data_IF_492059406434
#
_entry.id   IF_492059406434
#
_cell.length_a   1.000
_cell.length_b   1.000
_cell.length_c   1.000
_cell.angle_alpha   90.00
_cell.angle_beta   90.00
_cell.angle_gamma   90.00
#
_symmetry.space_group_name_H-M   'P 1'
#
loop_
_entity.id
_entity.type
_entity.pdbx_description
1 polymer ?
#
# COMPACT_ATOMS: atom_id res chain seq x y z
N UNK A 1 23.04 -9.92 -19.23
CA UNK A 1 23.13 -8.04 -18.50
C UNK A 1 22.98 -8.52 -16.86
N UNK A 2 23.81 -8.64 -15.77
CA UNK A 2 23.06 -8.69 -14.57
C UNK A 2 22.18 -7.87 -14.18
N UNK A 3 21.08 -8.24 -13.31
CA UNK A 3 20.22 -7.27 -13.16
C UNK A 3 21.20 -6.09 -11.41
N UNK A 4 21.46 -5.79 -12.25
CA UNK A 4 22.22 -4.82 -10.85
C UNK A 4 20.41 -4.17 -10.14
N UNK A 5 21.29 -4.42 -8.54
CA UNK A 5 20.14 -3.38 -7.78
C UNK A 5 19.78 -2.00 -7.55
N UNK A 6 18.38 -1.63 -8.30
CA UNK A 6 18.18 -0.35 -8.64
C UNK A 6 17.47 -0.01 -7.08
N UNK A 7 18.39 0.66 -6.58
CA UNK A 7 18.30 1.52 -5.60
C UNK A 7 17.51 2.92 -5.85
N UNK A 8 16.39 3.61 -5.26
CA UNK A 8 15.48 4.78 -5.62
C UNK A 8 15.68 5.88 -4.04
N UNK A 9 16.20 6.61 -4.27
CA UNK A 9 16.41 7.94 -3.60
C UNK A 9 16.06 9.23 -3.82
N UNK A 10 15.28 9.59 -2.89
CA UNK A 10 14.27 11.38 -3.03
C UNK A 10 13.90 11.72 -1.91
N UNK A 11 13.79 13.15 -2.19
CA UNK A 11 13.36 13.59 -0.94
C UNK A 11 11.70 13.81 -0.94
N UNK A 12 11.04 13.19 0.11
CA UNK A 12 9.72 13.48 0.46
C UNK A 12 9.52 14.03 2.08
N UNK A 13 8.42 15.05 2.11
CA UNK A 13 7.90 15.13 3.44
C UNK A 13 7.81 14.30 4.00
N UNK A 14 8.39 14.73 5.88
CA UNK A 14 8.61 13.39 6.62
C UNK A 14 7.40 12.69 7.31
N UNK A 15 5.90 13.82 6.97
CA UNK A 15 4.51 12.76 7.25
C UNK A 15 4.86 11.52 6.31
N UNK A 16 5.77 11.85 4.83
CA UNK A 16 5.65 10.03 4.12
C UNK A 16 6.54 9.19 4.86
N UNK A 17 7.53 9.44 5.25
CA UNK A 17 8.15 8.48 6.42
C UNK A 17 7.59 8.00 7.56
N UNK A 18 7.13 8.60 8.44
CA UNK A 18 6.00 8.24 9.49
C UNK A 18 4.76 7.50 8.97
N UNK A 19 4.84 7.21 7.75
CA UNK A 19 3.45 6.71 7.37
C UNK A 19 4.00 5.68 7.21
N UNK A 20 5.14 5.63 6.11
CA UNK A 20 5.84 4.13 5.66
C UNK A 20 6.19 3.56 7.01
N UNK A 21 6.81 4.03 8.07
CA UNK A 21 7.23 3.60 9.26
C UNK A 21 5.81 2.79 10.13
N UNK A 22 4.52 3.59 10.06
CA UNK A 22 3.47 3.13 10.91
C UNK A 22 2.71 1.80 10.01
N UNK A 23 3.02 2.00 8.75
CA UNK A 23 2.31 0.96 8.21
C UNK A 23 3.26 -0.11 7.93
N UNK A 24 4.45 -0.15 7.68
CA UNK A 24 5.59 -1.11 7.84
C UNK A 24 5.46 -2.22 9.10
N UNK A 25 4.91 -1.40 10.24
CA UNK A 25 5.02 -1.80 11.67
C UNK A 25 3.59 -2.98 12.01
N UNK A 26 2.47 -1.85 10.96
CA UNK A 26 1.37 -2.41 11.10
C UNK A 26 0.99 -3.64 10.37
N UNK A 27 1.55 -3.53 8.97
CA UNK A 27 1.22 -4.56 8.37
C UNK A 27 2.12 -6.21 7.79
N UNK A 28 3.33 -5.57 9.05
CA UNK A 28 4.72 -6.86 9.20
C UNK A 28 5.17 -6.96 7.86
N UNK A 29 4.97 -5.75 7.20
CA UNK A 29 5.71 -5.82 5.64
C UNK A 29 7.40 -4.83 6.01
N UNK A 30 8.55 -5.52 5.28
CA UNK A 30 9.81 -4.68 5.14
C UNK A 30 9.90 -3.56 5.00
N UNK A 31 10.95 -2.86 4.63
CA UNK A 31 10.35 -1.41 4.26
C UNK A 31 10.70 -1.36 2.63
N UNK A 32 11.79 -2.08 1.92
CA UNK A 32 11.57 -2.18 1.00
C UNK A 32 10.31 -2.97 0.37
N UNK A 33 9.76 -4.20 1.09
CA UNK A 33 8.71 -4.55 0.73
C UNK A 33 7.11 -3.26 0.36
N UNK A 34 7.40 -3.00 1.55
CA UNK A 34 6.07 -2.29 1.34
C UNK A 34 6.42 -0.55 0.61
N UNK A 35 7.91 0.02 -0.40
CA UNK A 35 7.98 0.92 -0.58
C UNK A 35 7.45 0.62 -2.62
N UNK A 36 7.93 -1.17 -2.49
CA UNK A 36 7.72 -1.72 -3.81
C UNK A 36 6.06 -1.96 -3.88
N UNK A 37 5.20 -2.19 -2.82
CA UNK A 37 4.25 -2.36 -3.15
C UNK A 37 3.70 -0.91 -2.93
N UNK A 38 3.80 -0.30 -2.69
CA UNK A 38 3.35 1.07 -2.68
C UNK A 38 3.38 2.19 -3.79
N UNK A 39 4.68 1.72 -4.46
CA UNK A 39 5.33 2.30 -6.04
C UNK A 39 4.38 1.76 -7.11
N UNK A 40 4.33 0.02 -7.08
CA UNK A 40 3.70 -0.26 -8.13
C UNK A 40 1.80 -0.39 -8.35
N UNK A 41 1.74 -0.50 -6.74
CA UNK A 41 -0.25 -0.15 -6.63
C UNK A 41 -0.52 1.23 -6.69
N UNK A 42 0.67 2.07 -6.57
CA UNK A 42 -0.15 4.37 -6.25
C UNK A 42 0.34 4.45 -8.00
N UNK A 43 1.31 3.55 -8.77
CA UNK A 43 1.41 4.20 -10.19
C UNK A 43 0.70 4.59 -10.89
N UNK A 44 -0.57 3.28 -11.49
CA UNK A 44 -1.31 4.26 -12.22
C UNK A 44 -2.82 4.88 -11.39
N UNK A 45 -2.35 5.57 -10.34
CA UNK A 45 -3.46 6.50 -9.97
C UNK A 45 -2.88 7.79 -10.12
N UNK A 46 -1.19 7.88 -10.41
CA UNK A 46 -0.87 9.30 -10.38
C UNK A 46 -0.77 9.33 -12.15
N UNK A 47 0.10 8.45 -12.79
CA UNK A 47 -0.35 8.49 -14.69
C UNK A 47 -1.66 8.32 -15.22
N UNK A 48 -2.86 8.43 -14.43
CA UNK A 48 -4.02 8.79 -15.15
C UNK A 48 -4.47 9.85 -14.64
N UNK A 49 -3.76 10.58 -13.85
CA UNK A 49 -4.38 11.56 -13.47
C UNK A 49 -5.10 12.53 -14.83
N UNK A 50 -6.24 13.47 -14.72
CA UNK A 50 -6.13 14.43 -15.58
C UNK A 50 -5.65 15.63 -14.84
N UNK A 51 -4.32 16.09 -15.22
CA UNK A 51 -3.66 17.36 -14.72
C UNK A 51 -4.29 18.04 -13.84
N UNK A 52 -4.35 18.25 -12.24
CA UNK A 52 -4.86 18.86 -11.37
C UNK A 52 -5.16 18.24 -10.39
N UNK A 53 -6.12 16.98 -10.33
CA UNK A 53 -6.51 16.53 -8.58
C UNK A 53 -4.94 15.85 -7.80
N UNK A 54 -4.15 15.53 -8.12
CA UNK A 54 -2.73 15.36 -7.07
C UNK A 54 -1.77 15.94 -7.67
N UNK A 55 -1.42 17.00 -8.67
CA UNK A 55 -0.88 17.99 -8.40
C UNK A 55 -0.46 18.84 -7.53
N UNK A 56 -1.69 18.85 -6.48
CA UNK A 56 -1.30 19.92 -5.34
C UNK A 56 -1.19 18.76 -4.40
N UNK A 57 -1.19 17.68 -3.91
CA UNK A 57 -1.19 16.66 -3.35
C UNK A 57 0.55 16.60 -2.95
N UNK A 58 1.53 17.25 -3.71
CA UNK A 58 2.72 17.76 -3.13
C UNK A 58 2.06 18.37 -1.64
N UNK A 59 2.93 17.63 -0.85
CA UNK A 59 3.06 18.12 0.57
C UNK A 59 3.78 19.09 0.40
N UNK A 60 4.19 19.65 -0.32
CA UNK A 60 5.90 20.59 -0.09
C UNK A 60 5.42 21.68 0.32
N UNK A 61 4.19 22.26 1.10
CA UNK A 61 4.29 22.92 2.10
C UNK A 61 4.62 22.76 3.64
N UNK A 62 5.29 21.04 3.42
CA UNK A 62 5.60 20.88 4.93
C UNK A 62 7.30 21.23 4.72
N UNK A 63 7.53 22.11 5.60
CA UNK A 63 9.24 22.24 5.35
C UNK A 63 9.82 21.21 5.99
N UNK A 64 9.48 20.17 6.74
CA UNK A 64 10.94 19.29 7.32
C UNK A 64 10.42 17.81 5.94
N UNK A 65 11.51 17.60 5.44
CA UNK A 65 11.73 16.79 4.44
C UNK A 65 13.14 15.71 4.59
N UNK A 66 12.96 14.46 4.30
CA UNK A 66 13.77 13.62 4.58
C UNK A 66 13.73 12.99 3.43
N UNK A 67 14.98 12.29 3.31
CA UNK A 67 15.41 10.93 2.11
C UNK A 67 14.11 9.61 2.54
N UNK A 68 13.41 9.15 1.44
CA UNK A 68 13.59 7.99 1.69
C UNK A 68 14.36 6.65 0.93
N UNK A 69 14.66 5.69 0.83
CA UNK A 69 15.31 5.27 0.23
C UNK A 69 14.80 3.49 -0.08
N UNK A 70 14.91 3.08 -0.92
CA UNK A 70 14.28 1.13 -0.93
C UNK A 70 14.68 1.02 -2.44
N UNK A 71 14.99 -0.57 -2.43
CA UNK A 71 15.83 -1.22 -3.68
C UNK A 71 14.56 -1.94 -4.31
N UNK A 72 14.42 -1.86 -5.40
CA UNK A 72 13.23 -1.99 -6.10
C UNK A 72 13.77 -3.63 -6.22
N UNK A 73 12.66 -4.25 -6.73
CA UNK A 73 12.73 -6.17 -6.24
C UNK A 73 13.44 -6.27 -7.47
N UNK A 74 14.16 -7.21 -7.69
CA UNK A 74 14.80 -7.77 -8.88
C UNK A 74 13.78 -8.36 -9.98
N UNK A 75 12.70 -8.94 -9.86
CA UNK A 75 11.42 -9.23 -10.34
C UNK A 75 10.74 -8.28 -10.92
N UNK A 76 11.02 -6.90 -10.73
CA UNK A 76 10.19 -6.07 -10.94
C UNK A 76 10.80 -4.60 -11.55
N UNK A 77 12.22 -5.04 -11.74
CA UNK A 77 13.23 -3.63 -12.24
C UNK A 77 12.81 -3.83 -14.01
N UNK A 78 12.26 -4.76 -14.78
CA UNK A 78 12.44 -4.79 -16.12
C UNK A 78 11.10 -3.77 -16.24
N UNK A 79 10.05 -4.53 -15.43
CA UNK A 79 8.03 -4.12 -15.31
C UNK A 79 8.69 -2.51 -15.30
N UNK A 80 9.31 -1.39 -14.29
CA UNK A 80 9.85 -0.58 -13.61
C UNK A 80 10.20 0.10 -14.88
N UNK A 81 10.92 -0.10 -15.60
CA UNK A 81 11.71 0.61 -16.43
C UNK A 81 10.38 0.64 -18.19
N UNK A 82 9.81 -0.40 -17.90
CA UNK A 82 9.10 -0.21 -18.96
C UNK A 82 8.00 0.99 -18.87
N UNK A 83 7.83 0.81 -17.79
CA UNK A 83 6.71 1.81 -17.42
C UNK A 83 7.38 3.50 -17.72
N UNK A 84 8.27 3.40 -17.03
CA UNK A 84 9.07 4.83 -16.68
C UNK A 84 9.00 5.45 -18.61
N UNK A 85 9.48 4.33 -19.45
CA UNK A 85 9.49 4.74 -21.06
C UNK A 85 7.97 4.61 -21.40
N UNK A 86 7.13 3.85 -21.16
CA UNK A 86 6.09 3.84 -22.01
C UNK A 86 5.02 5.07 -21.33
N UNK A 87 5.28 5.57 -20.28
CA UNK A 87 4.59 7.10 -19.79
C UNK A 87 5.04 8.28 -19.84
N UNK A 88 6.47 8.08 -20.70
CA UNK A 88 7.32 9.54 -21.00
C UNK A 88 7.56 9.82 -19.60
N UNK A 89 8.20 9.41 -18.14
CA UNK A 89 8.46 10.05 -17.00
C UNK A 89 9.95 10.49 -17.19
N UNK A 90 9.75 11.92 -17.22
CA UNK A 90 10.86 12.76 -17.44
C UNK A 90 11.45 12.92 -16.24
N UNK A 91 11.17 13.46 -15.14
CA UNK A 91 11.36 13.88 -13.59
C UNK A 91 11.19 12.58 -12.91
N UNK A 92 12.46 11.43 -12.75
CA UNK A 92 11.93 10.42 -11.90
C UNK A 92 11.53 10.18 -10.48
N UNK A 93 12.54 11.36 -10.16
CA UNK A 93 12.20 11.53 -8.45
C UNK A 93 11.21 12.16 -8.01
N UNK A 94 10.82 13.43 -8.85
CA UNK A 94 9.46 14.32 -9.12
C UNK A 94 8.10 13.22 -8.69
N UNK A 95 8.12 12.18 -10.01
CA UNK A 95 6.86 11.62 -10.20
C UNK A 95 6.71 10.87 -8.82
N UNK A 96 8.02 9.66 -8.50
CA UNK A 96 8.12 8.79 -7.25
C UNK A 96 7.73 9.61 -5.61
N UNK A 97 8.01 10.96 -5.96
CA UNK A 97 7.51 12.03 -4.32
C UNK A 97 5.99 12.14 -5.08
N UNK A 98 5.29 12.52 -6.00
CA UNK A 98 3.74 12.19 -6.26
C UNK A 98 3.42 10.93 -5.87
N UNK A 99 3.94 9.62 -6.17
CA UNK A 99 2.98 8.31 -5.71
C UNK A 99 3.36 8.33 -4.31
N UNK A 100 4.33 8.62 -3.29
CA UNK A 100 4.68 8.10 -2.01
C UNK A 100 3.34 9.25 -0.87
N UNK A 101 3.48 10.53 -1.90
CA UNK A 101 2.94 11.75 -0.98
C UNK A 101 1.29 11.61 -1.13
N UNK A 102 0.59 10.91 -2.27
CA UNK A 102 -0.46 10.67 -2.75
C UNK A 102 -0.79 9.28 -1.83
N UNK A 103 -0.03 8.14 -1.81
CA UNK A 103 0.09 6.81 -0.91
C UNK A 103 -0.09 7.66 0.91
N UNK A 104 0.48 8.58 1.10
CA UNK A 104 0.90 8.87 2.48
C UNK A 104 -0.51 10.10 3.24
N UNK A 105 -1.53 10.21 1.61
CA UNK A 105 -2.40 11.45 2.22
C UNK A 105 -3.97 10.88 2.39
N UNK A 106 -3.47 9.28 1.61
CA UNK A 106 -4.92 8.94 2.48
C UNK A 106 -5.00 8.05 3.65
N UNK A 107 -6.26 7.83 4.36
CA UNK A 107 -6.72 7.56 5.70
C UNK A 107 -5.88 5.88 5.27
N UNK A 108 -6.03 5.38 7.08
CA UNK A 108 -5.53 4.13 6.81
C UNK A 108 -6.05 2.81 6.20
N UNK A 109 -7.31 2.71 5.90
CA UNK A 109 -8.55 1.59 5.52
C UNK A 109 -8.32 1.94 3.89
N UNK A 110 -8.27 3.36 3.24
CA UNK A 110 -7.96 3.34 1.69
C UNK A 110 -6.36 2.90 1.42
N UNK A 111 -5.70 3.31 2.48
CA UNK A 111 -3.87 2.71 1.88
C UNK A 111 -3.91 1.02 2.50
N UNK A 112 -4.77 0.43 2.71
CA UNK A 112 -5.41 -1.01 3.13
C UNK A 112 -5.35 -1.51 1.97
N UNK A 113 -6.71 -0.83 1.15
CA UNK A 113 -7.66 -1.05 0.11
C UNK A 113 -7.24 -1.14 -1.25
N UNK A 114 -5.57 -0.82 -1.39
CA UNK A 114 -4.83 -0.50 -2.54
C UNK A 114 -3.70 -1.53 -2.18
N UNK A 115 -3.17 -1.66 -0.93
CA UNK A 115 -2.60 -2.86 -0.85
C UNK A 115 -2.82 -4.07 -0.22
N UNK A 116 -3.99 -4.48 -0.05
CA UNK A 116 -4.98 -5.49 -0.32
C UNK A 116 -5.50 -5.74 -1.36
N UNK A 117 -5.64 -5.04 -2.01
CA UNK A 117 -7.09 -5.20 -3.14
C UNK A 117 -7.55 -6.84 -3.31
N UNK A 118 -6.49 -7.27 -3.77
CA UNK A 118 -7.05 -8.88 -4.05
C UNK A 118 -7.98 -10.01 -3.18
N UNK A 119 -6.94 -9.53 -2.08
CA UNK A 119 -7.83 -10.47 -0.45
C UNK A 119 -9.07 -9.61 -0.05
N UNK A 120 -8.39 -8.27 -0.42
CA UNK A 120 -10.38 -7.81 0.25
C UNK A 120 -11.42 -8.03 -1.02
N UNK A 121 -10.62 -8.21 -1.98
CA UNK A 121 -12.01 -8.51 -3.03
C UNK A 121 -12.24 -10.07 -2.97
N UNK A 122 -11.71 -11.20 -2.46
CA UNK A 122 -11.95 -12.08 -1.89
C UNK A 122 -12.92 -12.04 -0.81
N UNK A 123 -12.37 -11.51 -0.23
CA UNK A 123 -12.67 -11.17 1.54
C UNK A 123 -14.76 -11.01 0.97
N UNK A 124 -14.78 -9.66 0.31
CA UNK A 124 -16.36 -9.41 0.11
C UNK A 124 -17.01 -10.21 -0.70
N UNK A 125 -15.94 -10.92 -1.45
CA UNK A 125 -17.15 -11.82 -2.58
C UNK A 125 -17.30 -13.12 -1.05
N UNK A 126 -16.17 -13.66 -0.39
CA UNK A 126 -16.92 -14.73 0.85
C UNK A 126 -18.05 -14.51 1.53
N UNK A 127 -17.87 -13.05 1.75
CA UNK A 127 -18.83 -12.42 2.93
C UNK A 127 -20.42 -12.29 2.02
N UNK A 128 -20.61 -11.93 1.01
CA UNK A 128 -21.57 -12.14 0.17
C UNK A 128 -21.87 -13.35 -0.27
N UNK A 129 -21.62 -14.37 -0.65
CA UNK A 129 -21.78 -15.77 -0.80
C UNK A 129 -22.09 -16.64 0.50
N UNK A 130 -21.62 -15.80 1.92
CA UNK A 130 -21.45 -16.60 2.88
C UNK A 130 -20.56 -18.06 2.66
N UNK A 131 -19.52 -17.48 2.50
CA UNK A 131 -18.37 -19.11 2.32
C UNK A 131 -17.59 -19.16 3.53
N UNK A 132 -17.65 -20.74 3.80
CA UNK A 132 -16.75 -20.86 5.34
C UNK A 132 -15.53 -20.83 5.00
N UNK A 133 -14.75 -20.00 5.82
CA UNK A 133 -13.45 -19.78 5.39
C UNK A 133 -12.61 -20.23 6.30
N UNK A 134 -11.35 -20.94 6.35
CA UNK A 134 -10.54 -20.97 7.36
C UNK A 134 -9.26 -20.46 6.88
N UNK A 135 -8.78 -19.39 8.39
CA UNK A 135 -8.23 -18.24 8.52
C UNK A 135 -7.15 -18.40 9.17
N UNK A 136 -6.16 -18.10 9.15
CA UNK A 136 -4.59 -18.08 10.04
C UNK A 136 -4.74 -16.44 10.66
N UNK A 137 -4.91 -16.57 12.16
CA UNK A 137 -4.34 -15.11 12.73
C UNK A 137 -3.28 -15.85 13.88
N UNK A 138 -3.05 -14.39 14.31
CA UNK A 138 -1.83 -14.43 15.01
C UNK A 138 -1.88 -15.37 16.39
N UNK A 139 -3.20 -16.09 17.09
CA UNK A 139 -3.66 -16.85 17.80
C UNK A 139 -3.97 -17.92 17.67
N UNK A 140 -3.58 -18.61 15.93
CA UNK A 140 -3.70 -20.12 16.10
C UNK A 140 -4.99 -19.96 14.46
N UNK A 141 -5.73 -20.69 14.17
CA UNK A 141 -6.67 -20.54 13.26
C UNK A 141 -8.25 -20.46 14.03
N UNK A 142 -8.91 -20.13 13.17
CA UNK A 142 -10.72 -19.70 12.93
C UNK A 142 -10.97 -20.22 11.29
N UNK A 143 -12.00 -21.26 12.30
CA UNK A 143 -12.82 -21.77 10.85
C UNK A 143 -14.28 -21.14 11.02
N UNK A 144 -15.17 -20.51 9.85
CA UNK A 144 -16.65 -19.52 10.04
C UNK A 144 -16.25 -19.00 8.85
N UNK A 145 -17.61 -18.09 9.02
CA UNK A 145 -18.04 -17.04 7.83
C UNK A 145 -17.77 -16.14 8.25
N UNK A 146 -17.16 -14.84 7.44
CA UNK A 146 -17.38 -13.17 7.73
C UNK A 146 -18.63 -12.89 8.15
N UNK A 147 -18.88 -12.53 9.38
CA UNK A 147 -20.27 -12.07 9.69
C UNK A 147 -20.19 -10.50 8.95
N UNK A 148 -19.21 -9.38 9.34
CA UNK A 148 -19.17 -8.27 8.91
C UNK A 148 -17.73 -8.14 8.83
N UNK A 149 -17.01 -6.51 7.40
CA UNK A 149 -16.30 -6.07 7.50
C UNK A 149 -16.55 -4.80 7.59
N UNK A 150 -15.75 -3.95 8.45
CA UNK A 150 -15.76 -2.81 9.15
C UNK A 150 -14.60 -1.57 9.34
N UNK A 151 -14.47 -0.78 9.55
CA UNK A 151 -13.60 -0.05 9.85
C UNK A 151 -13.43 0.46 11.17
N UNK A 152 -11.96 -0.09 11.63
CA UNK A 152 -12.06 0.07 13.66
C UNK A 152 -11.74 1.63 14.06
N UNK A 153 -12.70 1.82 14.80
CA UNK A 153 -13.17 3.49 15.15
C UNK A 153 -11.27 4.15 15.43
N UNK A 154 -10.68 3.67 16.27
CA UNK A 154 -9.17 3.99 17.08
C UNK A 154 -8.41 4.21 15.80
N UNK A 155 -8.26 2.68 15.13
CA UNK A 155 -6.85 2.68 14.18
C UNK A 155 -7.17 3.28 12.75
N UNK A 156 -8.52 3.28 12.57
CA UNK A 156 -8.96 3.25 10.94
C UNK A 156 -8.44 2.40 10.09
N UNK A 157 -8.49 1.18 10.44
CA UNK A 157 -7.82 0.02 9.63
C UNK A 157 -9.53 -0.59 9.51
N UNK A 158 -8.96 -1.83 8.74
CA UNK A 158 -10.17 -2.61 7.95
C UNK A 158 -10.10 -3.64 9.00
N UNK A 159 -11.40 -4.19 9.61
CA UNK A 159 -11.29 -5.44 10.44
C UNK A 159 -12.27 -6.37 9.73
N UNK A 160 -12.30 -7.96 10.17
CA UNK A 160 -13.15 -8.57 9.74
C UNK A 160 -13.36 -9.14 11.35
N UNK A 161 -14.79 -9.60 10.93
CA UNK A 161 -15.53 -10.41 12.32
C UNK A 161 -16.24 -11.77 11.76
N UNK A 162 -15.55 -12.72 12.27
CA UNK A 162 -15.82 -14.29 12.28
C UNK A 162 -16.04 -14.91 13.64
N UNK A 163 -16.87 -15.76 13.82
CA UNK A 163 -16.77 -16.59 14.85
C UNK A 163 -17.18 -15.10 16.13
N UNK A 164 -17.94 -13.96 15.71
CA UNK A 164 -18.07 -12.57 16.95
C UNK A 164 -16.86 -12.05 17.17
N UNK A 165 -15.30 -12.36 16.73
CA UNK A 165 -14.28 -12.22 17.02
C UNK A 165 -14.03 -11.02 15.42
N UNK A 166 -13.01 -10.27 16.19
CA UNK A 166 -12.54 -9.29 15.27
C UNK A 166 -11.22 -9.21 15.21
N UNK A 167 -10.85 -9.64 13.69
CA UNK A 167 -9.50 -9.27 13.33
C UNK A 167 -9.18 -8.64 12.55
N UNK A 168 -7.78 -7.57 12.56
CA UNK A 168 -7.25 -6.74 11.40
C UNK A 168 -7.11 -7.78 10.33
N UNK A 169 -7.55 -7.03 9.10
CA UNK A 169 -7.31 -7.40 7.58
C UNK A 169 -6.17 -7.86 7.71
N UNK A 170 -5.00 -7.23 7.29
CA UNK A 170 -4.08 -7.03 7.56
C UNK A 170 -3.03 -8.76 7.93
N UNK A 171 -3.43 -9.15 9.15
CA UNK A 171 -2.89 -9.84 10.28
C UNK A 171 -3.44 -11.13 10.07
N UNK A 172 -4.45 -11.47 9.24
CA UNK A 172 -5.41 -12.78 8.32
C UNK A 172 -4.85 -13.33 7.29
N UNK A 173 -4.56 -14.43 7.57
CA UNK A 173 -4.08 -15.22 6.25
C UNK A 173 -4.86 -16.06 5.73
N UNK A 174 -5.59 -16.01 4.82
CA UNK A 174 -6.50 -16.66 4.22
C UNK A 174 -5.88 -18.39 2.89
#
# INVERSE_FOLDING_TARGET
MSKEKQNKRFLVPSIVIETIKKDKSFFGFSENRLCNEVLFKCFPFVINEEEGIFSDFTLDMLESREFIQFSLHIGNIERYLRLVISYNIGNEAEFLRKVFSLYSSLQPFLRERILFREKIYFLKRSWKDKTKLRISTPNGFEEGIIEDILIEASTKHLQIQVNKKRYYLANVII
#
